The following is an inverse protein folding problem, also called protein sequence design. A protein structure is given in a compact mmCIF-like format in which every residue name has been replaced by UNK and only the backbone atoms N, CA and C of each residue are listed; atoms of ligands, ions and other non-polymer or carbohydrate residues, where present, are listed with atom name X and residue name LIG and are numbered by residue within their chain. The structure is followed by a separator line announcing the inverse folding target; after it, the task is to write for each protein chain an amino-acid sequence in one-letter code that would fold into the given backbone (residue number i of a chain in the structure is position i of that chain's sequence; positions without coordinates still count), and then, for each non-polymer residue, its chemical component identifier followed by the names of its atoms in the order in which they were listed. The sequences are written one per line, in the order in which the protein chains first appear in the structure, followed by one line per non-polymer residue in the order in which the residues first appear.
data_IF_478889419085
#
_entry.id   IF_478889419085
#
_cell.length_a   1.000
_cell.length_b   1.000
_cell.length_c   1.000
_cell.angle_alpha   90.00
_cell.angle_beta   90.00
_cell.angle_gamma   90.00
#
_symmetry.space_group_name_H-M   'P 1'
#
loop_
_entity.id
_entity.type
_entity.pdbx_description
1 polymer ?
#
# COMPACT_ATOMS: atom_id res chain seq x y z
N UNK A 1 16.10 1.76 -17.43
CA UNK A 1 17.12 1.56 -16.06
C UNK A 1 16.22 1.82 -15.46
N UNK A 2 16.03 0.90 -14.07
CA UNK A 2 15.61 1.29 -12.83
C UNK A 2 16.79 2.56 -12.00
N UNK A 3 16.05 3.79 -11.90
CA UNK A 3 17.25 4.78 -11.10
C UNK A 3 17.24 4.33 -9.63
N UNK A 4 18.22 4.56 -9.18
CA UNK A 4 18.41 4.41 -7.98
C UNK A 4 17.42 5.08 -6.84
N UNK A 5 17.26 6.77 -7.57
CA UNK A 5 16.73 7.69 -7.59
C UNK A 5 14.71 7.07 -7.01
N UNK A 6 14.62 6.36 -7.97
CA UNK A 6 13.05 5.56 -7.93
C UNK A 6 13.23 4.91 -6.97
N UNK A 7 13.52 3.55 -6.63
CA UNK A 7 13.70 2.57 -5.08
C UNK A 7 13.80 3.72 -4.02
N UNK A 8 14.51 4.78 -3.96
CA UNK A 8 14.65 5.57 -2.39
C UNK A 8 12.82 6.39 -2.34
N UNK A 9 12.70 6.67 -3.45
CA UNK A 9 10.94 7.12 -3.32
C UNK A 9 9.95 6.09 -3.28
N UNK A 10 9.98 4.99 -4.01
CA UNK A 10 9.40 3.71 -3.52
C UNK A 10 9.64 3.42 -2.23
N UNK A 11 10.71 3.69 -1.68
CA UNK A 11 11.24 2.84 0.00
C UNK A 11 10.47 3.85 0.73
N UNK A 12 10.38 5.27 0.30
CA UNK A 12 9.87 6.36 1.33
C UNK A 12 8.21 5.98 1.43
N UNK A 13 7.64 5.51 0.21
CA UNK A 13 6.17 5.43 0.04
C UNK A 13 5.61 3.85 0.52
N UNK A 14 6.69 2.93 1.23
CA UNK A 14 6.52 1.83 1.43
C UNK A 14 6.73 2.00 3.13
N UNK A 15 7.46 2.40 3.78
CA UNK A 15 7.53 3.29 5.12
C UNK A 15 6.34 4.21 5.42
N UNK A 16 6.06 4.99 5.01
CA UNK A 16 4.98 6.28 5.11
C UNK A 16 3.74 5.08 5.27
N UNK A 17 3.53 3.47 4.32
CA UNK A 17 2.43 2.90 4.54
C UNK A 17 2.78 2.32 5.73
N UNK A 18 3.61 1.44 6.28
CA UNK A 18 4.41 1.08 7.49
C UNK A 18 3.37 1.68 8.76
N UNK A 19 3.86 3.54 8.47
CA UNK A 19 3.73 4.53 10.05
C UNK A 19 2.21 4.32 9.54
N UNK A 20 1.45 4.59 8.67
CA UNK A 20 0.19 4.64 8.46
C UNK A 20 -0.70 3.72 9.30
N UNK A 21 -0.44 2.28 9.17
CA UNK A 21 -0.37 0.96 9.11
C UNK A 21 -0.47 0.84 10.92
N UNK A 22 1.00 1.13 11.36
CA UNK A 22 1.13 0.94 12.56
C UNK A 22 0.32 2.12 13.84
N UNK A 23 0.21 3.61 13.04
CA UNK A 23 0.06 4.56 13.75
C UNK A 23 -1.96 3.98 14.24
N UNK A 24 -2.45 3.45 13.18
CA UNK A 24 -3.69 3.52 13.18
C UNK A 24 -4.54 2.02 13.20
N UNK A 25 -3.81 0.87 12.74
CA UNK A 25 -3.89 -0.18 12.76
C UNK A 25 -3.71 -1.10 14.40
N UNK A 26 -3.17 -0.29 15.14
CA UNK A 26 -2.71 -1.47 16.31
C UNK A 26 -4.58 -1.47 17.33
N UNK A 27 -5.21 -0.65 16.99
CA UNK A 27 -6.66 -0.47 17.54
C UNK A 27 -7.53 -1.24 16.87
N UNK A 28 -7.78 -0.56 14.98
CA UNK A 28 -8.39 -0.95 14.35
C UNK A 28 -8.19 -1.95 13.17
N UNK A 29 -7.21 -2.67 12.68
CA UNK A 29 -6.67 -3.28 11.77
C UNK A 29 -6.42 -4.70 12.25
N UNK A 30 -6.99 -5.79 11.01
CA UNK A 30 -6.83 -7.29 12.03
C UNK A 30 -5.09 -7.87 11.92
N UNK A 31 -4.70 -8.48 11.93
CA UNK A 31 -2.98 -9.08 12.08
C UNK A 31 -3.16 -9.32 10.17
N UNK A 32 -4.38 -9.78 10.13
CA UNK A 32 -4.35 -10.71 8.48
C UNK A 32 -4.64 -9.60 7.41
N UNK A 33 -5.53 -8.65 7.98
CA UNK A 33 -5.46 -7.17 7.19
C UNK A 33 -4.20 -6.35 6.85
N UNK A 34 -3.51 -6.39 7.90
CA UNK A 34 -1.99 -5.94 8.27
C UNK A 34 -1.31 -6.78 6.88
N UNK A 35 -0.78 -7.69 6.85
CA UNK A 35 -0.52 -8.50 6.07
C UNK A 35 -0.58 -8.49 4.57
N UNK A 36 -2.15 -8.92 4.92
CA UNK A 36 -2.66 -8.03 2.57
C UNK A 36 -2.06 -6.86 2.68
N UNK A 37 -2.05 -6.18 3.06
CA UNK A 37 -1.17 -4.83 2.67
C UNK A 37 -0.46 -4.66 2.41
N UNK A 38 0.68 -5.41 3.16
CA UNK A 38 2.30 -5.31 3.11
C UNK A 38 2.31 -6.11 2.00
N UNK A 39 1.93 -7.00 1.88
CA UNK A 39 2.35 -8.13 0.79
C UNK A 39 1.94 -7.82 -0.50
N UNK A 40 1.16 -6.50 -0.89
CA UNK A 40 0.60 -5.67 -1.75
C UNK A 40 1.73 -4.83 -2.01
N UNK A 41 2.19 -4.24 -0.68
CA UNK A 41 3.08 -3.25 -1.22
C UNK A 41 4.45 -4.09 -1.24
N UNK A 42 4.89 -4.85 -0.73
CA UNK A 42 5.80 -5.66 -1.19
C UNK A 42 6.09 -6.02 -2.99
N UNK A 43 4.67 -6.57 -3.24
CA UNK A 43 4.66 -7.16 -4.39
C UNK A 43 4.58 -6.21 -5.62
N UNK A 44 4.71 -4.63 -5.51
CA UNK A 44 4.79 -3.46 -6.03
C UNK A 44 5.90 -3.11 -5.55
N UNK A 45 6.92 -3.20 -4.57
CA UNK A 45 8.21 -2.47 -4.60
C UNK A 45 8.92 -3.40 -5.46
N UNK A 46 8.75 -4.78 -5.56
CA UNK A 46 9.81 -5.66 -6.04
C UNK A 46 9.46 -6.39 -7.48
N UNK A 47 7.76 -5.77 -7.85
CA UNK A 47 7.73 -5.83 -9.12
C UNK A 47 7.33 -7.42 -9.98
N UNK A 48 7.05 -7.99 -8.59
CA UNK A 48 6.07 -9.46 -8.41
C UNK A 48 5.19 -9.42 -9.45
N UNK A 49 4.99 -10.58 -10.18
CA UNK A 49 4.26 -11.38 -11.29
C UNK A 49 2.61 -10.91 -10.76
N UNK A 50 2.27 -11.31 -9.58
CA UNK A 50 1.43 -11.07 -8.47
C UNK A 50 0.68 -9.99 -7.68
N UNK A 51 1.23 -8.57 -8.29
CA UNK A 51 0.83 -7.42 -7.43
C UNK A 51 -0.30 -6.81 -8.21
N UNK A 52 -0.81 -7.12 -9.55
CA UNK A 52 -1.70 -6.75 -10.18
C UNK A 52 -2.99 -7.44 -8.93
N UNK A 53 -2.98 -8.86 -8.93
CA UNK A 53 -3.92 -9.63 -7.67
C UNK A 53 -3.83 -8.84 -5.99
N UNK A 54 -2.50 -8.65 -5.62
CA UNK A 54 -2.40 -8.08 -4.08
C UNK A 54 -2.63 -6.91 -4.30
N UNK A 55 -2.73 -6.26 -5.01
CA UNK A 55 -3.03 -4.81 -5.09
C UNK A 55 -4.95 -4.43 -5.02
N UNK A 56 -5.55 -5.61 -5.80
CA UNK A 56 -6.81 -5.31 -6.31
C UNK A 56 -7.07 -5.73 -4.91
N UNK A 57 -6.68 -7.01 -4.00
CA UNK A 57 -7.19 -6.99 -2.87
C UNK A 57 -7.51 -6.06 -1.63
N UNK A 58 -5.70 -5.50 -1.57
CA UNK A 58 -5.99 -4.62 -0.75
C UNK A 58 -6.56 -3.23 -1.27
N UNK A 59 -7.11 -2.77 -2.42
CA UNK A 59 -8.13 -1.28 -2.92
C UNK A 59 -9.31 -2.07 -2.27
N UNK A 60 -9.57 -3.08 -2.00
CA UNK A 60 -10.90 -3.79 -1.44
C UNK A 60 -11.12 -3.74 -0.22
N UNK A 61 -10.09 -4.06 0.44
CA UNK A 61 -9.68 -4.28 2.20
C UNK A 61 -9.57 -2.69 2.38
N UNK A 62 -9.26 -1.46 1.58
CA UNK A 62 -9.31 -0.33 2.13
C UNK A 62 -10.46 0.63 1.90
N UNK A 63 -11.23 -0.34 1.06
CA UNK A 63 -12.64 0.12 0.49
C UNK A 63 -13.81 -0.19 2.26
N UNK A 64 -13.20 -1.39 2.34
CA UNK A 64 -13.78 -2.13 3.10
C UNK A 64 -14.08 -1.39 4.91
N UNK A 65 -12.77 -0.98 5.00
CA UNK A 65 -12.26 -0.27 6.09
C UNK A 65 -12.90 1.01 6.30
N UNK A 66 -13.57 1.87 4.84
CA UNK A 66 -13.96 3.09 4.48
C UNK A 66 -15.54 3.14 4.81
N UNK A 67 -16.32 1.97 4.64
CA UNK A 67 -17.53 2.04 3.92
C UNK A 67 -17.90 1.27 5.59
N UNK A 68 -17.31 0.83 6.39
CA UNK A 68 -17.86 0.36 7.98
C UNK A 68 -17.24 1.55 8.82
N UNK A 69 -16.82 2.69 8.70
CA UNK A 69 -15.97 3.50 9.35
C UNK A 69 -14.96 3.51 10.06
N UNK A 70 -14.67 2.39 10.05
CA UNK A 70 -13.42 1.47 10.80
C UNK A 70 -12.40 2.64 10.46
N UNK A 71 -11.99 3.08 9.18
CA UNK A 71 -10.99 4.57 9.06
C UNK A 71 -11.49 5.51 8.48
N UNK A 72 -11.07 6.60 8.73
CA UNK A 72 -11.21 8.18 8.08
C UNK A 72 -11.14 8.07 6.01
N UNK A 73 -12.13 8.36 5.36
CA UNK A 73 -11.24 8.63 4.07
C UNK A 73 -10.27 9.49 3.60
N UNK A 74 -9.90 10.35 4.85
CA UNK A 74 -8.26 10.59 4.44
C UNK A 74 -7.61 9.82 5.08
N UNK A 75 -7.55 8.84 5.63
CA UNK A 75 -6.71 7.88 5.57
C UNK A 75 -6.65 6.95 5.14
N UNK A 76 -7.77 6.17 4.75
CA UNK A 76 -7.73 5.36 3.26
C UNK A 76 -7.17 6.03 2.15
N UNK A 77 -7.39 7.05 1.99
CA UNK A 77 -6.73 7.68 0.39
C UNK A 77 -5.29 8.10 0.79
N UNK A 78 -4.85 8.46 1.88
CA UNK A 78 -3.44 8.50 2.16
C UNK A 78 -2.64 6.97 2.05
N UNK A 79 -3.33 5.92 2.31
CA UNK A 79 -3.07 4.79 2.12
C UNK A 79 -3.00 4.37 1.09
N UNK A 80 -4.07 4.61 -0.21
CA UNK A 80 -3.72 4.23 -1.43
C UNK A 80 -2.77 4.61 -2.20
N UNK A 81 -2.38 6.34 -1.78
CA UNK A 81 -1.57 7.07 -2.22
C UNK A 81 -0.43 6.30 -2.14
N UNK A 82 0.19 5.96 -1.13
CA UNK A 82 1.24 5.24 -0.47
C UNK A 82 1.61 3.67 -1.24
N UNK A 83 0.57 3.19 -0.80
CA UNK A 83 0.21 1.42 -1.81
C UNK A 83 0.79 1.80 -3.50
N UNK A 84 0.35 2.70 -3.84
CA UNK A 84 0.43 2.79 -5.33
C UNK A 84 2.07 3.26 -5.67
N UNK A 85 2.27 4.55 -4.71
CA UNK A 85 3.81 5.09 -4.61
C UNK A 85 4.52 4.13 -4.61
N UNK A 86 4.16 2.66 -4.19
CA UNK A 86 5.68 1.50 -4.14
C UNK A 86 5.32 1.20 -5.75
N UNK A 87 4.98 1.36 -6.72
CA UNK A 87 4.69 0.58 -8.21
C UNK A 87 5.72 1.07 -8.36
N UNK A 88 6.39 0.73 -9.40
CA UNK A 88 7.55 1.11 -10.28
C UNK A 88 7.18 2.24 -11.17
N UNK A 89 7.39 3.19 -11.50
CA UNK A 89 6.73 4.45 -12.30
C UNK A 89 6.60 3.74 -13.96
N UNK A 90 5.62 3.20 -14.32
CA UNK A 90 5.08 3.02 -15.81
C UNK A 90 5.69 3.70 -16.84
N UNK A 91 6.71 3.10 -17.03
CA UNK A 91 7.63 3.70 -18.25
C UNK A 91 6.70 3.89 -19.30
N UNK A 92 6.24 4.92 -19.83
CA UNK A 92 5.84 4.92 -20.96
C UNK A 92 6.91 4.52 -22.06
N UNK A 93 6.99 3.45 -22.58
CA UNK A 93 8.10 2.94 -23.43
C UNK A 93 7.96 3.77 -24.90
#
# INVERSE_FOLDING_TARGET
MMTAESMVTRGAHYTALLETIDHRGATKLHATEREQLLEAADALLFGEPDSERTVRWAEVLIADLQTNERWSVETCDQLRKHLHGCAAPTGAS
#
